data_IF_884074094662
#
_entry.id   IF_884074094662
#
_cell.length_a   1.000
_cell.length_b   1.000
_cell.length_c   1.000
_cell.angle_alpha   90.00
_cell.angle_beta   90.00
_cell.angle_gamma   90.00
#
_symmetry.space_group_name_H-M   'P 1'
#
loop_
_entity.id
_entity.type
_entity.pdbx_description
1 polymer ?
#
# COMPACT_ATOMS: atom_id res chain seq x y z
N UNK A 1 72.86 14.94 -49.95
CA UNK A 1 71.58 15.19 -49.89
C UNK A 1 70.77 14.72 -49.07
N UNK A 2 70.33 15.35 -47.50
CA UNK A 2 69.41 14.62 -46.46
C UNK A 2 67.76 14.15 -47.52
N UNK A 3 67.02 13.69 -46.31
CA UNK A 3 67.45 12.92 -45.56
C UNK A 3 66.67 11.67 -45.38
N UNK A 4 67.11 10.58 -44.17
CA UNK A 4 65.81 9.97 -43.25
C UNK A 4 64.37 9.82 -43.49
N UNK A 5 64.13 8.54 -42.91
CA UNK A 5 62.96 7.77 -42.47
C UNK A 5 63.12 6.49 -42.33
N UNK A 6 63.02 5.73 -41.11
CA UNK A 6 62.63 5.79 -39.86
C UNK A 6 61.08 5.28 -40.04
N UNK A 7 60.89 3.91 -40.47
CA UNK A 7 59.40 3.15 -40.38
C UNK A 7 59.06 3.45 -38.73
N UNK A 8 57.91 3.99 -38.35
CA UNK A 8 57.87 3.92 -36.69
C UNK A 8 56.98 2.75 -36.37
N UNK A 9 57.01 2.26 -35.54
CA UNK A 9 56.39 1.55 -34.75
C UNK A 9 55.35 2.60 -33.71
N UNK A 10 53.85 2.06 -34.26
CA UNK A 10 52.84 2.99 -33.72
C UNK A 10 52.29 1.69 -32.90
N UNK A 11 52.88 1.05 -31.24
CA UNK A 11 51.72 0.66 -30.31
C UNK A 11 50.01 1.35 -30.18
N UNK A 12 49.32 1.43 -30.45
CA UNK A 12 48.75 2.15 -29.87
C UNK A 12 48.30 1.72 -28.43
N UNK A 13 48.17 2.80 -27.67
CA UNK A 13 48.10 3.01 -26.34
C UNK A 13 46.50 2.87 -25.99
N UNK A 14 45.76 1.87 -26.03
CA UNK A 14 44.54 2.29 -25.23
C UNK A 14 44.38 3.11 -24.54
N UNK A 15 44.45 4.81 -24.29
CA UNK A 15 44.26 5.32 -23.26
C UNK A 15 42.38 5.18 -22.53
N UNK A 16 42.72 4.28 -21.82
CA UNK A 16 41.33 4.01 -20.97
C UNK A 16 41.21 5.57 -19.93
N UNK A 17 40.41 6.21 -20.91
CA UNK A 17 40.05 7.63 -20.41
C UNK A 17 38.74 6.72 -19.25
N UNK A 18 38.41 6.53 -17.95
CA UNK A 18 38.05 6.25 -16.82
C UNK A 18 37.23 7.64 -16.62
N UNK A 19 36.76 7.70 -17.48
CA UNK A 19 35.51 8.71 -17.22
C UNK A 19 34.35 8.03 -16.62
N UNK A 20 35.18 8.75 -14.84
CA UNK A 20 34.20 8.43 -13.65
C UNK A 20 33.10 9.01 -13.51
N UNK A 21 32.02 9.27 -14.04
CA UNK A 21 30.41 9.33 -14.30
C UNK A 21 30.05 7.70 -13.49
N UNK A 22 29.96 7.45 -11.78
CA UNK A 22 28.83 6.82 -11.67
C UNK A 22 27.45 6.90 -12.26
N UNK A 23 27.18 6.05 -13.72
CA UNK A 23 25.86 5.73 -13.60
C UNK A 23 25.84 5.09 -12.20
N UNK A 24 24.90 5.91 -11.58
CA UNK A 24 23.71 5.73 -10.37
C UNK A 24 22.75 5.21 -11.17
N UNK A 25 22.81 4.19 -11.13
CA UNK A 25 21.44 3.35 -11.69
C UNK A 25 20.52 3.85 -10.25
N UNK A 26 19.78 4.78 -10.91
CA UNK A 26 18.80 5.28 -10.01
C UNK A 26 17.78 4.60 -10.75
N UNK A 27 17.37 3.47 -10.20
CA UNK A 27 16.25 2.61 -10.36
C UNK A 27 15.22 3.49 -9.80
N UNK A 28 14.69 4.11 -10.80
CA UNK A 28 13.58 5.00 -11.17
C UNK A 28 12.03 3.55 -11.17
N UNK A 29 12.08 3.57 -9.24
CA UNK A 29 10.75 3.46 -9.05
C UNK A 29 9.62 3.96 -9.66
N UNK A 30 9.38 3.52 -11.28
CA UNK A 30 7.83 4.05 -11.56
C UNK A 30 6.87 3.43 -10.36
N UNK A 31 6.72 4.66 -10.23
CA UNK A 31 5.76 4.73 -9.32
C UNK A 31 4.67 4.61 -10.18
N UNK A 32 4.22 3.12 -10.03
CA UNK A 32 2.60 2.67 -10.65
C UNK A 32 2.15 3.64 -10.62
N UNK A 33 1.44 4.89 -11.16
CA UNK A 33 0.48 5.89 -10.68
C UNK A 33 -0.91 5.13 -9.91
N UNK A 34 -1.31 5.79 -9.11
CA UNK A 34 -2.29 4.84 -8.34
C UNK A 34 -3.28 5.99 -9.63
N UNK A 35 -3.86 4.83 -10.19
CA UNK A 35 -5.35 5.02 -10.81
C UNK A 35 -6.57 5.33 -9.69
N UNK A 36 -6.24 6.57 -9.27
CA UNK A 36 -7.38 6.93 -8.34
C UNK A 36 -8.92 6.37 -9.23
N UNK A 37 -9.38 6.04 -10.03
CA UNK A 37 -10.81 5.77 -10.59
C UNK A 37 -10.45 3.81 -10.29
N UNK A 38 -9.45 3.22 -9.96
CA UNK A 38 -9.49 1.75 -9.68
C UNK A 38 -10.80 1.63 -8.28
N UNK A 39 -12.07 1.12 -8.61
CA UNK A 39 -12.48 1.09 -7.06
C UNK A 39 -12.00 -0.08 -6.42
N UNK A 40 -12.10 0.40 -5.36
CA UNK A 40 -11.84 -0.33 -4.18
C UNK A 40 -12.67 -1.31 -3.46
N UNK A 41 -12.75 -2.15 -3.80
CA UNK A 41 -13.80 -3.20 -3.08
C UNK A 41 -13.19 -3.30 -1.61
N UNK A 42 -13.87 -3.51 -0.25
CA UNK A 42 -14.00 -3.46 1.18
C UNK A 42 -14.90 -4.78 1.07
N UNK A 43 -14.65 -5.92 1.30
CA UNK A 43 -15.63 -6.80 2.37
C UNK A 43 -15.12 -6.90 3.69
N UNK A 44 -16.67 -7.66 3.86
CA UNK A 44 -16.72 -8.58 5.66
C UNK A 44 -17.63 -9.67 5.41
N UNK A 45 -17.11 -9.77 6.53
CA UNK A 45 -18.09 -11.08 7.09
C UNK A 45 -18.36 -11.03 8.60
N UNK A 46 -19.03 -10.40 9.68
CA UNK A 46 -19.65 -10.44 10.60
C UNK A 46 -19.20 -12.25 11.80
N UNK A 47 -19.21 -12.90 10.92
CA UNK A 47 -19.01 -14.52 11.43
C UNK A 47 -18.32 -15.31 10.10
N UNK A 48 -17.18 -15.65 10.97
CA UNK A 48 -16.14 -16.15 9.76
C UNK A 48 -16.96 -17.53 9.38
N UNK A 49 -16.65 -18.00 8.33
CA UNK A 49 -17.25 -19.54 7.74
C UNK A 49 -18.69 -19.29 7.07
N UNK A 50 -19.30 -17.98 7.42
CA UNK A 50 -20.78 -17.53 7.18
C UNK A 50 -21.34 -16.99 6.35
N UNK A 51 -21.01 -17.28 5.07
CA UNK A 51 -21.04 -16.51 4.16
C UNK A 51 -22.56 -15.36 3.98
N UNK A 52 -24.06 -15.69 4.71
CA UNK A 52 -25.33 -14.96 5.10
C UNK A 52 -24.46 -13.74 5.64
N UNK A 53 -23.73 -13.95 6.34
CA UNK A 53 -22.92 -13.12 7.44
C UNK A 53 -22.34 -11.82 6.71
N UNK A 54 -21.74 -12.10 5.56
CA UNK A 54 -21.03 -11.65 4.81
C UNK A 54 -21.37 -10.58 3.63
N UNK A 55 -20.40 -9.41 3.28
CA UNK A 55 -21.07 -8.45 2.31
C UNK A 55 -19.68 -7.71 1.68
N UNK A 56 -19.92 -6.55 0.81
CA UNK A 56 -18.77 -5.98 0.08
C UNK A 56 -19.47 -4.67 -0.27
N UNK A 57 -18.53 -3.76 -0.18
CA UNK A 57 -18.80 -2.38 -0.53
C UNK A 57 -17.87 -1.56 -1.89
N UNK A 58 -18.46 -0.75 -2.62
CA UNK A 58 -17.25 0.08 -3.55
C UNK A 58 -16.78 1.58 -2.69
N UNK A 59 -15.34 1.19 -1.95
CA UNK A 59 -15.26 2.19 -1.49
C UNK A 59 -14.57 3.91 -2.08
N UNK A 60 -14.67 4.76 -2.19
CA UNK A 60 -13.89 6.03 -2.30
C UNK A 60 -12.69 6.20 -1.98
N UNK A 61 -11.52 6.02 -3.05
CA UNK A 61 -9.85 6.71 -2.36
C UNK A 61 -9.97 8.10 -1.30
N UNK A 62 -9.97 8.02 0.00
CA UNK A 62 -9.50 8.46 0.67
C UNK A 62 -10.55 8.79 1.66
N UNK A 63 -11.84 8.67 1.17
CA UNK A 63 -13.23 9.04 1.77
C UNK A 63 -13.14 7.80 3.23
N UNK A 64 -13.56 8.42 4.41
CA UNK A 64 -13.61 7.59 5.71
C UNK A 64 -15.13 7.43 5.59
N UNK A 65 -15.61 5.92 5.93
CA UNK A 65 -16.88 5.49 6.21
C UNK A 65 -17.01 5.06 7.18
N UNK A 66 -18.44 5.48 7.61
CA UNK A 66 -18.74 4.84 9.31
C UNK A 66 -19.12 3.69 8.59
N UNK A 67 -18.89 1.84 9.65
CA UNK A 67 -18.97 1.16 9.14
C UNK A 67 -20.99 1.10 9.02
N UNK A 68 -21.64 1.81 10.12
CA UNK A 68 -23.19 1.46 9.57
C UNK A 68 -23.44 2.37 8.19
N UNK A 69 -22.62 2.76 7.83
CA UNK A 69 -23.28 3.22 6.48
C UNK A 69 -23.11 1.88 5.39
N UNK A 70 -22.40 1.05 5.70
CA UNK A 70 -21.92 0.23 4.65
C UNK A 70 -23.19 -0.97 5.22
N UNK A 71 -23.36 -1.13 6.63
CA UNK A 71 -24.40 -2.32 7.16
C UNK A 71 -24.68 -2.04 8.29
N UNK A 72 -25.80 -1.69 8.67
CA UNK A 72 -26.57 -1.38 9.93
C UNK A 72 -25.88 -2.37 11.49
N UNK A 73 -25.38 -3.06 10.70
CA UNK A 73 -24.87 -4.79 12.01
C UNK A 73 -23.67 -4.58 11.98
N UNK A 74 -22.99 -3.75 11.66
CA UNK A 74 -21.12 -3.88 10.95
C UNK A 74 -20.15 -3.24 12.57
N UNK A 75 -20.69 -1.61 12.83
CA UNK A 75 -20.18 -1.59 13.98
C UNK A 75 -19.74 -2.89 15.36
N UNK A 76 -18.89 -2.42 15.85
CA UNK A 76 -18.23 -3.69 16.98
C UNK A 76 -18.69 -5.31 16.39
N UNK A 77 -18.93 -5.29 15.52
CA UNK A 77 -19.18 -6.92 15.13
C UNK A 77 -18.63 -7.13 13.32
N UNK A 78 -17.15 -7.02 13.46
CA UNK A 78 -16.23 -7.83 12.40
C UNK A 78 -15.36 -8.75 12.63
N UNK A 79 -15.56 -9.77 11.68
CA UNK A 79 -14.86 -11.17 12.56
C UNK A 79 -13.98 -11.51 11.49
N UNK A 80 -14.07 -10.97 9.79
CA UNK A 80 -12.54 -10.82 8.78
C UNK A 80 -13.28 -9.59 7.84
N UNK A 81 -11.86 -9.49 7.42
CA UNK A 81 -12.36 -8.24 6.76
C UNK A 81 -11.22 -8.71 5.02
N UNK A 82 -11.92 -8.08 3.69
CA UNK A 82 -11.13 -8.34 2.19
C UNK A 82 -11.04 -7.19 2.07
N UNK A 83 -9.61 -6.62 1.40
CA UNK A 83 -9.81 -5.52 0.36
C UNK A 83 -9.11 -5.81 -0.96
N UNK A 84 -9.82 -5.13 -1.93
CA UNK A 84 -9.77 -5.78 -3.23
C UNK A 84 -9.03 -4.03 -3.88
N UNK A 85 -7.82 -4.18 -5.00
CA UNK A 85 -7.79 -3.25 -5.65
C UNK A 85 -7.15 -1.91 -4.47
N UNK A 86 -6.77 -1.73 -2.65
CA UNK A 86 -6.89 -1.04 -2.56
C UNK A 86 -6.30 -1.61 -1.23
N UNK A 87 -5.98 -0.26 0.00
CA UNK A 87 -5.15 -0.77 1.05
C UNK A 87 -6.36 -0.15 2.29
N UNK A 88 -6.68 -1.02 3.56
CA UNK A 88 -7.68 0.34 3.99
C UNK A 88 -6.99 0.36 5.72
N UNK A 89 -7.36 1.58 6.39
CA UNK A 89 -7.28 1.08 8.07
C UNK A 89 -8.91 0.87 8.62
N UNK A 90 -8.99 0.33 9.89
CA UNK A 90 -10.10 0.34 10.59
C UNK A 90 -9.87 0.83 12.06
N UNK A 91 -10.55 2.25 12.48
CA UNK A 91 -10.51 2.95 13.56
C UNK A 91 -11.77 2.42 14.32
N UNK A 92 -11.75 2.54 15.96
CA UNK A 92 -12.63 2.82 16.88
C UNK A 92 -13.50 3.93 17.04
N UNK A 93 -13.26 4.84 16.31
CA UNK A 93 -14.75 6.14 16.50
C UNK A 93 -14.88 6.09 15.11
N UNK A 94 -15.95 6.24 15.37
CA UNK A 94 -17.01 7.46 14.20
C UNK A 94 -15.97 8.19 13.37
N UNK A 95 -15.86 8.63 12.04
CA UNK A 95 -15.46 9.92 11.09
C UNK A 95 -13.77 9.20 11.46
N UNK A 96 -13.18 7.82 11.31
CA UNK A 96 -11.70 7.90 11.49
C UNK A 96 -10.49 8.28 12.56
N UNK A 97 -11.46 8.20 13.75
CA UNK A 97 -10.83 9.10 14.69
C UNK A 97 -10.31 8.19 15.94
N UNK A 98 -9.59 8.02 16.99
CA UNK A 98 -9.06 7.35 17.77
C UNK A 98 -7.79 6.16 17.28
N UNK A 99 -8.06 5.60 18.20
CA UNK A 99 -7.11 4.13 17.91
C UNK A 99 -7.53 3.29 16.64
N UNK A 100 -6.43 2.66 15.91
CA UNK A 100 -6.74 2.26 14.59
C UNK A 100 -5.68 0.87 14.09
N UNK A 101 -6.20 0.08 13.18
CA UNK A 101 -5.03 -0.69 12.81
C UNK A 101 -4.01 -0.38 12.02
N UNK A 102 -3.06 -1.61 11.78
CA UNK A 102 -2.06 -1.24 10.81
C UNK A 102 -3.13 -1.51 9.49
N UNK A 103 -2.26 -0.72 8.20
CA UNK A 103 -2.55 -1.97 6.91
C UNK A 103 -3.37 -2.42 6.58
N UNK A 104 -4.51 -2.58 6.32
CA UNK A 104 -5.27 -3.99 5.50
C UNK A 104 -5.45 -4.79 4.19
N UNK A 105 -4.62 -5.38 3.99
CA UNK A 105 -4.66 -5.29 2.39
C UNK A 105 -4.97 -7.13 2.72
N UNK A 106 -5.02 -7.57 1.15
CA UNK A 106 -5.52 -9.08 1.03
C UNK A 106 -7.08 -9.54 1.37
N UNK A 107 -7.05 -10.31 1.22
CA UNK A 107 -8.62 -11.71 1.71
C UNK A 107 -8.49 -12.52 3.22
N UNK A 108 -9.77 -12.37 3.12
CA UNK A 108 -10.32 -13.17 4.19
C UNK A 108 -9.57 -13.15 5.84
N UNK A 109 -9.05 -11.73 6.13
CA UNK A 109 -8.16 -11.53 7.50
C UNK A 109 -8.93 -11.37 8.31
N UNK A 110 -8.54 -11.72 9.62
CA UNK A 110 -9.42 -12.29 10.82
C UNK A 110 -9.04 -10.28 11.06
N UNK A 111 -9.63 -9.78 11.73
CA UNK A 111 -9.47 -8.60 12.40
C UNK A 111 -8.88 -8.37 13.73
N UNK A 112 -8.54 -9.66 14.34
CA UNK A 112 -8.32 -9.65 15.92
C UNK A 112 -6.51 -10.14 15.55
N UNK A 113 -6.54 -10.28 14.12
CA UNK A 113 -5.12 -10.39 14.21
C UNK A 113 -4.56 -9.03 13.25
N UNK A 114 -5.25 -8.18 13.21
CA UNK A 114 -5.03 -7.27 12.57
C UNK A 114 -3.87 -6.06 13.52
N UNK A 115 -4.33 -6.44 15.05
CA UNK A 115 -2.96 -6.05 15.91
C UNK A 115 -3.04 -6.46 17.28
N UNK A 116 -2.15 -6.99 17.55
CA UNK A 116 -2.27 -7.99 18.35
C UNK A 116 -2.73 -8.11 19.74
N UNK A 117 -3.35 -7.95 20.69
CA UNK A 117 -3.74 -8.16 21.83
C UNK A 117 -4.99 -6.78 21.91
N UNK A 118 -5.44 -6.36 20.97
CA UNK A 118 -6.58 -5.46 20.84
C UNK A 118 -7.99 -6.39 19.72
N UNK A 119 -9.32 -6.26 20.50
CA UNK A 119 -10.36 -7.20 19.97
C UNK A 119 -10.63 -6.19 19.10
N UNK A 120 -10.67 -6.07 17.97
CA UNK A 120 -10.79 -5.15 16.52
C UNK A 120 -12.05 -5.62 16.11
N UNK A 121 -12.50 -7.26 16.30
CA UNK A 121 -13.97 -7.52 16.02
C UNK A 121 -14.41 -6.68 16.90
N UNK A 122 -14.75 -6.77 18.33
CA UNK A 122 -15.86 -6.09 19.01
C UNK A 122 -15.40 -3.85 19.10
N UNK A 123 -14.44 -3.60 18.35
CA UNK A 123 -14.18 -2.84 18.49
C UNK A 123 -14.35 -1.13 17.07
N UNK A 124 -14.75 -2.05 16.34
CA UNK A 124 -14.28 -1.45 14.67
C UNK A 124 -15.69 -0.71 14.47
N UNK A 125 -15.76 0.94 14.39
CA UNK A 125 -16.54 1.43 14.23
C UNK A 125 -16.48 2.01 12.77
N UNK A 126 -15.34 2.64 12.22
CA UNK A 126 -14.95 3.20 10.65
C UNK A 126 -14.03 2.83 10.04
N UNK A 127 -14.01 3.27 8.61
CA UNK A 127 -12.55 2.76 8.06
C UNK A 127 -12.41 3.91 7.21
N UNK A 128 -11.17 3.93 6.68
CA UNK A 128 -10.58 4.75 5.25
C UNK A 128 -9.97 3.48 4.12
N UNK A 129 -10.31 3.70 3.34
CA UNK A 129 -8.91 3.02 1.86
C UNK A 129 -8.54 3.38 1.16
N UNK A 130 -7.53 3.55 0.52
CA UNK A 130 -6.69 4.12 -0.55
C UNK A 130 -6.83 3.23 -2.06
N UNK A 131 -7.10 3.72 -2.92
CA UNK A 131 -6.39 3.29 -4.17
C UNK A 131 -4.86 2.70 -4.41
N UNK A 132 -4.59 1.75 -5.09
CA UNK A 132 -2.77 1.68 -5.51
C UNK A 132 -2.58 0.39 -5.21
N UNK A 133 -1.39 -0.20 -5.61
CA UNK A 133 -0.96 -1.58 -5.25
C UNK A 133 -0.31 -1.32 -3.63
N UNK A 134 0.33 -2.67 -3.24
CA UNK A 134 0.76 -2.85 -2.29
C UNK A 134 2.07 -1.74 -1.84
N UNK A 135 2.40 -1.09 -2.94
CA UNK A 135 3.63 -0.24 -2.52
C UNK A 135 3.06 1.29 -2.49
N UNK A 136 2.24 1.57 -3.24
CA UNK A 136 1.37 2.64 -3.04
C UNK A 136 1.28 3.74 -1.66
N UNK A 137 1.65 4.74 -1.17
CA UNK A 137 1.98 5.87 -0.43
C UNK A 137 0.16 5.79 0.19
N UNK A 138 -0.05 5.54 1.41
CA UNK A 138 -1.62 5.87 2.32
C UNK A 138 -1.90 7.85 2.23
N UNK A 139 -2.91 7.75 1.41
CA UNK A 139 -3.61 9.05 1.12
C UNK A 139 -3.70 10.22 1.90
N UNK A 140 -3.69 10.04 3.07
CA UNK A 140 -3.93 10.40 4.41
C UNK A 140 -2.33 11.52 4.42
N UNK A 141 -1.43 10.50 4.50
CA UNK A 141 0.19 10.94 4.53
C UNK A 141 1.32 10.03 3.61
N UNK A 142 1.30 10.98 3.05
CA UNK A 142 2.19 10.11 2.10
C UNK A 142 3.63 10.19 2.28
N UNK A 143 4.19 8.90 2.59
CA UNK A 143 5.36 8.54 3.44
C UNK A 143 5.11 8.10 4.73
N UNK A 144 3.88 7.87 5.45
CA UNK A 144 3.81 6.88 6.48
C UNK A 144 2.68 5.87 6.50
N UNK A 145 3.12 4.82 6.48
CA UNK A 145 2.49 3.29 6.59
C UNK A 145 1.74 3.27 8.07
N UNK A 146 0.57 3.72 8.21
CA UNK A 146 -0.90 3.32 8.83
C UNK A 146 0.41 2.09 9.65
N UNK A 147 0.46 2.31 11.07
CA UNK A 147 0.51 1.29 11.94
C UNK A 147 -0.68 0.95 13.27
N UNK A 148 -0.46 -0.28 13.78
CA UNK A 148 -1.34 -0.39 15.29
C UNK A 148 -1.14 0.89 16.09
N UNK A 149 -2.35 1.28 16.56
CA UNK A 149 -2.21 2.44 17.35
C UNK A 149 -3.25 1.28 18.37
N UNK A 150 -2.96 1.41 19.88
CA UNK A 150 -3.38 1.01 20.70
C UNK A 150 -3.91 1.77 21.88
#
# INVERSE_FOLDING_TARGET
>A
MKPTALVAAFIATAAFLVNGRRRIIQTHRTHKQINVHDTITFGWCREANQSHTCGEHQMDHGRCYNLVELHPYLNDNIETVSVINGRCVIWEKDNCHGDHTGMVTGSNITTDHLCPGYPWSRRATSLKCCAGDLGAHWCADPGKVPKCTD
#
